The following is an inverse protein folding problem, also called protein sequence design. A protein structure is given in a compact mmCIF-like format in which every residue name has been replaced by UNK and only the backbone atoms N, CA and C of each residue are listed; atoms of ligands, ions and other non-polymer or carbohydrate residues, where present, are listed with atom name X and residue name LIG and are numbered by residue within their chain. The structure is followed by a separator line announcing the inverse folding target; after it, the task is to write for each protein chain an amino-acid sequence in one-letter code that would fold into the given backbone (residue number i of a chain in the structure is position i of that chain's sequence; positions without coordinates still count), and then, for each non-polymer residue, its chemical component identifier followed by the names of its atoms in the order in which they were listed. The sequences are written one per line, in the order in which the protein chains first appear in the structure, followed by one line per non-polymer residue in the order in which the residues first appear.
data_IF_412677671037
#
_entry.id   IF_412677671037
#
_cell.length_a   1.000
_cell.length_b   1.000
_cell.length_c   1.000
_cell.angle_alpha   90.00
_cell.angle_beta   90.00
_cell.angle_gamma   90.00
#
_symmetry.space_group_name_H-M   'P 1'
#
loop_
_entity.id
_entity.type
_entity.pdbx_description
1 polymer ?
#
# COMPACT_ATOMS: atom_id res chain seq x y z
N UNK A 1 28.28 -1.25 -4.37
CA UNK A 1 26.88 -1.87 -3.88
C UNK A 1 25.88 -1.46 -4.14
N UNK A 2 25.49 -1.32 -5.67
CA UNK A 2 23.79 -1.22 -5.85
C UNK A 2 23.11 -2.42 -4.83
N UNK A 3 22.40 -1.79 -4.17
CA UNK A 3 21.21 -2.38 -3.34
C UNK A 3 20.42 -3.23 -4.15
N UNK A 4 20.02 -3.77 -4.06
CA UNK A 4 18.99 -5.01 -5.03
C UNK A 4 17.55 -4.14 -4.90
N UNK A 5 17.02 -4.06 -6.38
CA UNK A 5 16.15 -3.09 -6.26
C UNK A 5 15.19 -4.32 -6.16
N UNK A 6 14.43 -4.43 -4.74
CA UNK A 6 13.61 -5.14 -4.71
C UNK A 6 11.90 -4.47 -5.17
N UNK A 7 11.66 -5.89 -6.73
CA UNK A 7 10.61 -5.53 -7.27
C UNK A 7 9.52 -5.59 -6.37
N UNK A 8 8.35 -4.69 -6.84
CA UNK A 8 7.46 -3.93 -5.49
C UNK A 8 6.31 -5.52 -5.45
N UNK A 9 6.62 -6.38 -6.82
CA UNK A 9 5.90 -8.15 -6.29
C UNK A 9 6.94 -8.79 -5.24
N UNK A 10 6.62 -8.44 -3.98
CA UNK A 10 7.03 -9.59 -2.60
C UNK A 10 5.97 -10.45 -2.66
N UNK A 11 6.14 -11.12 -1.76
CA UNK A 11 5.05 -12.54 -1.52
C UNK A 11 3.86 -11.85 -0.56
N UNK A 12 4.55 -10.90 0.19
CA UNK A 12 3.63 -10.40 1.30
C UNK A 12 2.36 -9.19 0.59
N UNK A 13 3.12 -8.79 -0.79
CA UNK A 13 2.25 -7.60 -1.13
C UNK A 13 1.14 -8.10 -1.94
N UNK A 14 1.12 -9.98 -2.62
CA UNK A 14 0.58 -10.26 -3.25
C UNK A 14 -0.50 -11.02 -2.77
N UNK A 15 -0.14 -11.33 -0.95
CA UNK A 15 -1.15 -11.62 -0.18
C UNK A 15 -1.78 -11.07 0.40
N UNK A 16 -1.64 -9.76 0.52
CA UNK A 16 -2.43 -8.11 0.94
C UNK A 16 -3.37 -8.28 -0.16
N UNK A 17 -3.18 -8.33 -1.45
CA UNK A 17 -3.78 -7.97 -2.41
C UNK A 17 -4.70 -8.79 -2.51
N UNK A 18 -4.13 -10.33 -2.53
CA UNK A 18 -5.41 -11.18 -2.31
C UNK A 18 -6.57 -11.26 -1.27
N UNK A 19 -6.00 -11.14 -0.47
CA UNK A 19 -6.82 -10.58 0.58
C UNK A 19 -7.93 -9.83 1.20
N UNK A 20 -7.34 -8.48 0.69
CA UNK A 20 -8.46 -7.32 0.21
C UNK A 20 -8.98 -7.25 -0.96
N UNK A 21 -8.87 -8.41 -2.32
CA UNK A 21 -9.15 -8.20 -3.79
C UNK A 21 -9.08 -6.86 -4.33
N UNK A 22 -7.66 -6.44 -4.23
CA UNK A 22 -7.49 -5.11 -5.06
C UNK A 22 -8.02 -3.63 -4.33
N UNK A 23 -8.86 -3.93 -3.09
CA UNK A 23 -9.70 -2.38 -2.38
C UNK A 23 -8.78 -2.00 -1.68
N UNK A 24 -8.59 -0.12 -1.76
CA UNK A 24 -8.36 -0.48 -0.46
C UNK A 24 -9.14 0.23 0.69
N UNK A 25 -7.88 -0.71 2.06
CA UNK A 25 -8.38 -1.12 3.25
C UNK A 25 -8.81 0.16 3.76
N UNK A 26 -8.60 1.40 3.73
CA UNK A 26 -9.02 2.67 4.10
C UNK A 26 -10.36 3.29 3.43
N UNK A 27 -10.60 2.87 2.54
CA UNK A 27 -11.88 3.84 1.61
C UNK A 27 -12.32 2.18 0.59
N UNK A 28 -12.50 1.42 0.74
CA UNK A 28 -12.94 0.32 0.03
C UNK A 28 -12.60 -0.01 -1.24
N UNK A 29 -12.19 1.48 -2.18
CA UNK A 29 -11.76 1.78 -3.08
C UNK A 29 -10.84 1.16 -4.37
N UNK A 30 -11.04 0.53 -5.22
CA UNK A 30 -10.04 -0.06 -5.84
C UNK A 30 -8.75 0.45 -6.16
N UNK A 31 -7.60 0.10 -6.08
CA UNK A 31 -6.27 0.37 -5.75
C UNK A 31 -5.32 0.12 -7.36
N UNK A 32 -4.96 0.83 -7.82
CA UNK A 32 -3.65 0.89 -9.05
C UNK A 32 -2.76 -0.42 -9.01
N UNK A 33 -1.94 -1.72 -9.64
CA UNK A 33 -1.47 -2.23 -9.27
C UNK A 33 0.15 -1.55 -10.51
N UNK A 34 -0.75 -1.37 -11.33
CA UNK A 34 0.56 -1.08 -12.41
C UNK A 34 0.18 0.37 -13.27
N UNK A 35 1.27 1.36 -13.22
CA UNK A 35 1.29 2.52 -13.71
C UNK A 35 0.35 2.44 -15.14
N UNK A 36 0.88 1.68 -16.06
CA UNK A 36 -0.24 1.46 -17.56
C UNK A 36 -2.00 1.80 -17.39
N UNK A 37 -2.21 1.26 -15.79
CA UNK A 37 -3.65 1.29 -15.31
C UNK A 37 -4.01 3.19 -15.13
N UNK A 38 -3.44 3.60 -15.07
CA UNK A 38 -3.70 4.95 -14.63
C UNK A 38 -3.44 5.60 -16.45
N UNK A 39 -4.05 6.74 -17.13
CA UNK A 39 -3.97 7.36 -17.77
C UNK A 39 -2.98 8.44 -17.93
N UNK A 40 -2.97 9.00 -16.50
CA UNK A 40 -1.67 9.74 -16.05
C UNK A 40 -0.82 9.30 -14.91
N UNK A 41 0.28 9.95 -14.78
CA UNK A 41 1.47 9.37 -14.50
C UNK A 41 0.99 10.05 -12.58
N UNK A 42 0.27 11.13 -12.37
CA UNK A 42 -0.16 11.79 -11.35
C UNK A 42 -1.52 11.05 -10.51
N UNK A 43 -2.11 10.24 -11.51
CA UNK A 43 -3.17 9.68 -10.91
C UNK A 43 -2.62 8.43 -10.60
N UNK A 44 -1.41 7.64 -11.20
CA UNK A 44 -1.05 6.26 -10.68
C UNK A 44 -0.14 6.92 -9.19
N UNK A 45 0.31 7.76 -8.95
CA UNK A 45 1.06 7.92 -7.63
C UNK A 45 -0.04 8.31 -6.76
N UNK A 46 -1.03 8.97 -7.03
CA UNK A 46 -1.81 8.96 -5.68
C UNK A 46 -3.04 7.85 -5.93
N UNK A 47 -3.03 6.43 -6.82
CA UNK A 47 -4.28 6.00 -6.66
C UNK A 47 -3.29 4.30 -6.23
N UNK A 48 -1.80 4.41 -6.79
CA UNK A 48 -1.40 3.24 -6.52
C UNK A 48 -1.09 2.55 -5.28
N UNK A 49 -1.50 1.51 -5.21
CA UNK A 49 -1.48 0.63 -3.36
C UNK A 49 -0.34 0.48 -3.17
N UNK A 50 0.00 0.99 -1.74
CA UNK A 50 1.00 1.30 -0.89
C UNK A 50 0.59 0.48 0.51
N UNK A 51 2.13 -0.04 0.74
CA UNK A 51 1.88 -0.53 2.40
C UNK A 51 1.68 0.33 3.15
N UNK A 52 0.69 -0.02 4.03
CA UNK A 52 -0.14 1.01 5.45
C UNK A 52 0.42 0.08 7.07
N UNK A 53 1.00 0.55 7.52
CA UNK A 53 0.39 -0.12 8.80
C UNK A 53 -0.44 0.41 9.67
N UNK A 54 -1.52 -0.64 9.97
CA UNK A 54 -2.94 -0.32 10.55
C UNK A 54 -2.30 0.53 12.18
N UNK A 55 -1.46 -0.14 12.77
CA UNK A 55 -1.21 0.76 13.67
C UNK A 55 0.52 1.42 13.41
N UNK A 56 0.71 2.28 13.20
CA UNK A 56 1.92 2.95 13.17
C UNK A 56 3.02 2.72 13.67
N UNK A 57 4.04 2.18 13.35
CA UNK A 57 5.17 2.18 14.24
C UNK A 57 5.84 3.18 15.31
N UNK A 58 5.63 4.44 15.18
CA UNK A 58 5.61 5.43 16.06
C UNK A 58 4.60 5.13 17.33
N UNK A 59 3.85 4.36 17.71
CA UNK A 59 2.78 4.08 18.83
C UNK A 59 2.76 2.36 18.75
N UNK A 60 4.40 1.37 18.35
CA UNK A 60 4.43 0.28 18.78
C UNK A 60 4.23 -0.78 17.86
N UNK A 61 3.20 -0.37 16.44
CA UNK A 61 2.93 -0.66 15.77
C UNK A 61 4.15 -2.18 14.92
N UNK A 62 3.96 -3.28 15.08
CA UNK A 62 5.44 -4.46 14.46
C UNK A 62 5.11 -4.40 12.74
N UNK A 63 6.16 -4.89 12.18
CA UNK A 63 5.68 -5.06 10.88
C UNK A 63 5.10 -6.30 10.47
N UNK A 64 4.72 -6.83 11.39
CA UNK A 64 3.87 -8.41 11.14
C UNK A 64 2.39 -7.77 10.08
N UNK A 65 2.29 -8.97 9.37
CA UNK A 65 1.48 -9.01 8.15
C UNK A 65 0.00 -8.76 8.69
N UNK A 66 -0.31 -8.84 10.41
CA UNK A 66 -1.52 -9.07 10.81
C UNK A 66 -1.72 -7.21 11.25
N UNK A 67 -0.68 -6.60 11.58
CA UNK A 67 -1.00 -5.01 11.18
C UNK A 67 -0.43 -4.44 9.89
N UNK A 68 -0.28 -5.39 8.82
CA UNK A 68 0.38 -4.06 7.39
C UNK A 68 -1.14 -4.60 6.72
N UNK A 69 -1.47 -3.82 5.47
CA UNK A 69 -2.51 -3.51 5.21
C UNK A 69 -2.15 -2.80 3.58
N UNK A 70 -2.58 -2.61 2.71
CA UNK A 70 -2.67 -1.83 1.18
C UNK A 70 -3.51 -0.66 1.09
N UNK A 71 -3.17 0.23 1.20
CA UNK A 71 -4.02 1.59 0.91
C UNK A 71 -3.33 2.30 -0.36
N UNK A 72 -4.23 3.21 -0.52
CA UNK A 72 -3.88 4.27 -2.20
C UNK A 72 -2.48 4.68 -1.46
N UNK A 73 -1.44 5.32 -1.94
CA UNK A 73 -0.72 6.59 -1.64
C UNK A 73 -1.37 7.70 -0.56
N UNK A 74 -2.51 7.83 -1.72
CA UNK A 74 -3.19 9.63 -1.18
C UNK A 74 -3.77 8.98 0.42
N UNK A 75 -4.41 8.29 0.35
CA UNK A 75 -4.95 7.57 1.84
C UNK A 75 -4.03 7.29 2.59
N UNK A 76 -2.98 6.66 2.51
CA UNK A 76 -2.15 6.54 3.49
C UNK A 76 -1.59 7.96 4.42
N UNK A 77 -1.43 8.59 2.62
CA UNK A 77 -0.48 10.12 3.46
C UNK A 77 -1.79 10.95 4.38
N UNK A 78 -3.10 10.87 4.10
CA UNK A 78 -3.60 11.38 4.25
C UNK A 78 -3.98 11.19 5.64
N UNK A 79 -4.22 9.47 6.23
CA UNK A 79 -4.15 9.14 7.64
C UNK A 79 -2.60 9.37 8.27
N UNK A 80 -1.74 9.63 7.74
CA UNK A 80 -0.13 10.40 8.50
C UNK A 80 -0.38 9.08 10.04
N UNK A 81 -0.44 9.79 10.84
CA UNK A 81 -0.14 9.41 12.04
C UNK A 81 -1.52 8.90 13.06
N UNK A 82 -2.19 9.02 12.46
CA UNK A 82 -3.40 8.83 13.11
C UNK A 82 -4.00 7.89 13.18
N UNK A 83 -4.57 6.95 13.90
CA UNK A 83 -5.07 5.38 14.18
C UNK A 83 -6.18 5.69 14.07
#
# INVERSE_FOLDING_TARGET
MSQPYKTPDTDLFQTLWAKQDGLCALCDQPMLRSRFEAAHATLWAKHRATIDHIQPRSKGGRDEIENLQLAHATCNKIKGNKT
#
